data_IF_971571685868
#
_entry.id   IF_971571685868
#
_cell.length_a   1.000
_cell.length_b   1.000
_cell.length_c   1.000
_cell.angle_alpha   90.00
_cell.angle_beta   90.00
_cell.angle_gamma   90.00
#
_symmetry.space_group_name_H-M   'P 1'
#
loop_
_entity.id
_entity.type
_entity.pdbx_description
1 polymer ?
#
# COMPACT_ATOMS: atom_id res chain seq x y z
N UNK A 1 5.10 24.86 -57.27
CA UNK A 1 5.81 23.70 -57.09
C UNK A 1 5.74 23.63 -55.58
N UNK A 2 4.56 23.01 -54.63
CA UNK A 2 4.27 22.33 -52.88
C UNK A 2 5.17 21.38 -52.90
N UNK A 3 6.10 21.57 -51.65
CA UNK A 3 6.72 20.28 -51.48
C UNK A 3 6.95 20.62 -49.99
N UNK A 4 5.97 19.94 -49.11
CA UNK A 4 6.11 18.86 -48.14
C UNK A 4 6.69 19.55 -46.68
N UNK A 5 4.76 19.91 -45.91
CA UNK A 5 4.83 18.74 -45.24
C UNK A 5 6.01 18.13 -44.36
N UNK A 6 5.99 18.71 -43.40
CA UNK A 6 6.68 17.18 -42.06
C UNK A 6 6.96 18.25 -40.90
N UNK A 7 6.44 18.39 -40.19
CA UNK A 7 5.91 18.70 -38.80
C UNK A 7 7.10 18.32 -37.82
N UNK A 8 7.92 18.09 -37.19
CA UNK A 8 8.45 16.88 -36.52
C UNK A 8 7.90 16.47 -35.31
N UNK A 9 6.68 16.01 -35.22
CA UNK A 9 5.71 15.98 -33.95
C UNK A 9 6.87 14.45 -33.31
N UNK A 10 7.88 14.83 -32.53
CA UNK A 10 8.79 13.55 -32.32
C UNK A 10 9.36 14.18 -30.55
N UNK A 11 9.30 13.54 -30.03
CA UNK A 11 9.49 13.50 -28.40
C UNK A 11 8.83 14.28 -27.55
N UNK A 12 7.56 14.53 -27.12
CA UNK A 12 7.04 14.52 -25.65
C UNK A 12 6.38 13.21 -25.64
N UNK A 13 6.70 12.10 -25.35
CA UNK A 13 6.10 11.06 -25.14
C UNK A 13 6.29 11.33 -23.86
N UNK A 14 5.12 11.87 -22.78
CA UNK A 14 4.93 12.76 -21.85
C UNK A 14 5.59 11.73 -20.42
N UNK A 15 6.27 12.10 -19.65
CA UNK A 15 7.12 11.59 -18.67
C UNK A 15 6.38 11.19 -17.89
N UNK A 16 5.08 11.86 -17.37
CA UNK A 16 3.47 11.06 -16.54
C UNK A 16 3.61 9.74 -17.28
N UNK A 17 3.38 9.35 -18.61
CA UNK A 17 3.37 7.78 -19.35
C UNK A 17 4.14 7.05 -18.80
N UNK A 18 5.37 7.55 -18.94
CA UNK A 18 6.38 6.52 -18.14
C UNK A 18 6.23 6.09 -16.77
N UNK A 19 6.62 7.22 -15.77
CA UNK A 19 6.21 7.05 -14.46
C UNK A 19 5.24 6.22 -14.22
N UNK A 20 3.79 6.44 -14.47
CA UNK A 20 2.38 5.64 -14.24
C UNK A 20 2.86 3.93 -15.07
N UNK A 21 3.45 4.26 -15.97
CA UNK A 21 3.42 2.57 -16.46
C UNK A 21 4.87 1.95 -15.76
N UNK A 22 5.89 2.54 -14.89
CA UNK A 22 6.24 1.99 -14.15
C UNK A 22 5.87 2.04 -12.85
N UNK A 23 4.95 2.30 -12.17
CA UNK A 23 4.48 2.27 -11.10
C UNK A 23 3.26 1.05 -10.83
N UNK A 24 2.25 0.95 -12.10
CA UNK A 24 2.17 0.02 -12.65
C UNK A 24 2.76 -1.60 -12.60
N UNK A 25 4.17 -1.46 -13.36
CA UNK A 25 5.33 -2.44 -13.14
C UNK A 25 5.35 -3.29 -12.17
N UNK A 26 5.18 -2.21 -11.23
CA UNK A 26 6.21 -2.38 -9.67
C UNK A 26 4.66 -3.03 -8.72
N UNK A 27 3.94 -2.34 -9.03
CA UNK A 27 2.73 -3.01 -8.37
C UNK A 27 2.17 -4.28 -8.89
N UNK A 28 2.36 -4.77 -9.92
CA UNK A 28 2.26 -5.99 -10.70
C UNK A 28 3.40 -6.89 -10.27
N UNK A 29 4.44 -6.29 -10.09
CA UNK A 29 5.57 -7.31 -9.71
C UNK A 29 4.81 -7.70 -7.97
N UNK A 30 4.74 -6.43 -7.44
CA UNK A 30 4.15 -6.56 -5.63
C UNK A 30 3.42 -7.60 -5.90
N UNK A 31 2.44 -8.10 -6.50
CA UNK A 31 1.67 -8.76 -6.27
C UNK A 31 1.83 -10.17 -6.91
N UNK A 32 2.42 -10.48 -7.65
CA UNK A 32 3.07 -11.67 -8.41
C UNK A 32 4.05 -12.21 -7.25
N UNK A 33 4.69 -11.20 -6.81
CA UNK A 33 5.75 -11.98 -5.34
C UNK A 33 4.83 -12.25 -4.01
N UNK A 34 4.07 -11.84 -4.04
CA UNK A 34 2.74 -12.05 -3.01
C UNK A 34 2.55 -13.34 -3.05
N UNK A 35 1.96 -13.40 -4.89
CA UNK A 35 1.02 -14.92 -5.16
C UNK A 35 2.65 -16.08 -5.02
N UNK A 36 3.58 -15.48 -5.16
CA UNK A 36 4.63 -16.37 -5.39
C UNK A 36 4.97 -17.11 -4.00
N UNK A 37 4.50 -16.15 -2.72
CA UNK A 37 4.94 -17.19 -1.38
C UNK A 37 4.03 -18.18 -0.99
N UNK A 38 4.66 -19.20 -0.19
CA UNK A 38 3.73 -20.16 0.53
C UNK A 38 3.24 -19.89 1.39
N UNK A 39 2.22 -20.39 1.95
CA UNK A 39 1.01 -20.09 2.73
C UNK A 39 1.46 -19.29 3.98
N UNK A 40 2.40 -19.96 4.73
CA UNK A 40 3.12 -20.11 5.85
C UNK A 40 4.00 -17.89 5.47
N UNK A 41 4.41 -18.06 4.67
CA UNK A 41 4.99 -16.99 4.00
C UNK A 41 3.90 -15.64 3.82
N UNK A 42 3.09 -15.88 3.05
CA UNK A 42 1.63 -15.23 3.37
C UNK A 42 1.32 -14.60 4.78
N UNK A 43 1.46 -15.66 5.66
CA UNK A 43 0.49 -15.44 7.11
C UNK A 43 1.50 -14.68 8.13
N UNK A 44 3.03 -14.98 7.32
CA UNK A 44 3.47 -14.11 8.36
C UNK A 44 3.73 -12.64 7.88
N UNK A 45 3.99 -12.69 6.16
CA UNK A 45 3.81 -11.15 5.65
C UNK A 45 2.87 -10.28 6.02
N UNK A 46 1.57 -11.36 5.95
CA UNK A 46 0.10 -10.34 6.66
C UNK A 46 0.30 -9.95 7.87
N UNK A 47 0.75 -10.33 8.80
CA UNK A 47 1.20 -10.25 10.02
C UNK A 47 1.79 -9.48 10.51
N UNK A 48 3.31 -9.27 10.01
CA UNK A 48 4.03 -7.87 9.58
C UNK A 48 3.32 -6.61 9.10
N UNK A 49 2.45 -6.67 8.24
CA UNK A 49 1.75 -5.77 7.93
C UNK A 49 0.89 -5.49 8.96
N UNK A 50 -0.14 -6.05 9.44
CA UNK A 50 -1.02 -5.86 10.52
C UNK A 50 -0.53 -5.31 12.18
N UNK A 51 1.08 -5.89 12.65
CA UNK A 51 1.80 -5.34 13.40
C UNK A 51 2.08 -3.25 13.00
N UNK A 52 2.87 -3.41 11.33
CA UNK A 52 3.07 -2.02 10.67
C UNK A 52 1.82 -1.42 11.11
N UNK A 53 0.90 -1.58 10.52
CA UNK A 53 -0.35 -0.85 10.25
C UNK A 53 -1.18 -0.38 12.23
N UNK A 54 -0.88 -1.52 12.94
CA UNK A 54 -0.86 -0.50 14.22
C UNK A 54 -0.18 0.37 14.88
N UNK A 55 1.53 -0.05 14.78
CA UNK A 55 2.04 1.12 15.47
C UNK A 55 1.79 2.02 14.41
N UNK A 56 1.76 2.83 13.36
CA UNK A 56 1.53 3.89 12.35
C UNK A 56 0.20 4.44 13.01
N UNK A 57 -1.08 3.46 13.29
CA UNK A 57 -2.11 4.26 13.69
C UNK A 57 -1.83 5.18 15.39
N UNK A 58 -1.19 4.31 16.43
CA UNK A 58 -0.49 4.57 17.46
C UNK A 58 0.18 6.28 17.43
N UNK A 59 0.90 6.07 16.03
CA UNK A 59 1.53 7.98 15.70
C UNK A 59 0.40 8.99 15.55
N UNK A 60 -0.15 8.37 14.42
CA UNK A 60 -1.35 9.18 13.66
C UNK A 60 -2.71 9.62 14.48
N UNK A 61 -2.81 8.59 15.62
CA UNK A 61 -3.87 8.81 16.75
C UNK A 61 -3.30 10.57 17.64
N UNK A 62 -2.09 10.20 17.74
CA UNK A 62 -1.24 11.00 18.94
C UNK A 62 -1.39 12.67 18.33
N UNK A 63 -1.25 12.23 16.86
CA UNK A 63 -1.35 13.79 15.76
C UNK A 63 -2.24 14.33 16.07
N UNK A 64 -3.45 13.19 15.29
CA UNK A 64 -4.88 14.16 15.17
C UNK A 64 -5.55 14.27 17.01
N UNK A 65 -4.78 13.73 17.60
CA UNK A 65 -5.47 14.17 19.17
C UNK A 65 -4.89 15.83 19.36
N UNK A 66 -3.66 15.86 18.90
CA UNK A 66 -2.39 17.27 19.13
C UNK A 66 -3.38 18.24 18.16
N UNK A 67 -3.81 17.73 17.00
CA UNK A 67 -4.40 19.02 16.23
C UNK A 67 -6.30 19.21 16.43
N UNK A 68 -6.31 18.50 17.68
CA UNK A 68 -8.01 18.31 18.08
C UNK A 68 -8.84 18.16 16.96
N UNK A 69 -8.53 17.19 16.23
CA UNK A 69 -9.24 16.16 15.30
C UNK A 69 -9.79 15.28 15.57
N UNK A 70 -10.59 15.04 17.03
CA UNK A 70 -11.17 13.93 17.52
C UNK A 70 -12.00 12.91 16.84
N UNK A 71 -12.50 13.51 15.41
CA UNK A 71 -13.25 12.46 14.64
C UNK A 71 -12.10 11.86 13.68
N UNK A 72 -10.85 12.46 13.23
CA UNK A 72 -10.10 11.82 12.58
C UNK A 72 -9.11 10.48 13.50
N UNK A 73 -9.12 10.70 15.13
CA UNK A 73 -8.84 10.05 16.29
C UNK A 73 -9.67 8.72 16.34
N UNK A 74 -10.75 9.49 16.36
CA UNK A 74 -11.58 8.00 16.40
C UNK A 74 -11.52 6.79 15.34
N UNK A 75 -11.67 7.70 13.95
CA UNK A 75 -11.39 6.62 12.46
C UNK A 75 -9.89 5.84 12.93
N UNK A 76 -8.71 6.67 13.43
CA UNK A 76 -7.68 6.08 13.42
C UNK A 76 -7.93 4.47 14.61
N UNK A 77 -8.46 4.95 15.36
CA UNK A 77 -8.51 4.17 16.26
C UNK A 77 -9.52 3.03 15.78
N UNK A 78 -10.61 2.81 15.37
CA UNK A 78 -10.96 1.68 14.48
C UNK A 78 -10.43 0.93 13.22
N UNK A 79 -9.43 1.65 12.56
CA UNK A 79 -8.27 0.90 12.00
C UNK A 79 -7.24 0.13 12.96
N UNK A 80 -7.01 0.31 13.98
CA UNK A 80 -6.08 -0.33 14.47
C UNK A 80 -6.58 -0.96 15.58
N UNK A 81 -8.00 -1.00 15.81
CA UNK A 81 -8.82 -2.07 16.68
C UNK A 81 -8.95 -3.58 15.51
N UNK A 82 -9.33 -2.81 13.91
CA UNK A 82 -8.72 -4.35 12.97
C UNK A 82 -7.93 -4.57 12.76
N UNK A 83 -6.85 -3.92 12.80
CA UNK A 83 -5.41 -4.37 12.80
C UNK A 83 -5.27 -5.46 13.52
N UNK A 84 -5.31 -5.21 15.18
CA UNK A 84 -5.16 -5.85 16.00
C UNK A 84 -5.95 -7.22 16.18
N UNK A 85 -7.13 -7.29 15.67
CA UNK A 85 -8.16 -8.36 15.05
C UNK A 85 -7.35 -9.68 14.38
N UNK A 86 -7.17 -8.88 13.42
CA UNK A 86 -6.15 -9.55 12.45
C UNK A 86 -5.04 -10.52 12.60
N UNK A 87 -4.03 -9.60 14.20
CA UNK A 87 -2.64 -9.81 14.27
C UNK A 87 -3.54 -11.30 15.62
N UNK A 88 -4.37 -11.03 16.06
CA UNK A 88 -4.67 -12.11 17.15
C UNK A 88 -5.32 -13.54 16.33
N UNK A 89 -6.53 -13.45 15.26
CA UNK A 89 -6.43 -13.98 14.54
C UNK A 89 -5.53 -15.33 13.85
N UNK A 90 -4.62 -14.48 13.63
CA UNK A 90 -3.24 -15.11 12.76
C UNK A 90 -2.36 -16.10 13.43
N UNK A 91 -1.92 -15.08 14.77
CA UNK A 91 -1.38 -15.91 16.03
C UNK A 91 -1.83 -17.21 16.13
N UNK A 92 -3.39 -17.19 16.56
CA UNK A 92 -4.18 -18.34 16.80
C UNK A 92 -4.01 -19.13 16.25
N UNK A 93 -3.92 -19.14 15.01
CA UNK A 93 -3.86 -20.18 13.69
C UNK A 93 -2.13 -20.74 13.83
N UNK A 94 -1.09 -20.05 13.51
CA UNK A 94 0.15 -20.47 14.10
C UNK A 94 0.33 -21.37 15.06
N UNK A 95 -0.09 -21.01 16.11
CA UNK A 95 -0.50 -21.89 17.33
C UNK A 95 -0.70 -23.37 17.38
N UNK A 96 -1.53 -23.44 16.00
CA UNK A 96 -2.54 -24.94 16.29
C UNK A 96 -1.82 -25.68 15.15
N UNK A 97 -1.01 -24.91 14.53
CA UNK A 97 -0.33 -26.23 13.71
C UNK A 97 1.14 -26.84 13.72
#
# INVERSE_FOLDING_TARGET
MNSRDEKPAGKAANVNDAEAREAKAEMLRSDLSFAAMTSDEQDQHQLKVAEYIQSMCIELRAMAQGAELEGLAYFIDMARLEASTQVENRKSKTDLD
#
